data_IF_658591844955
#
_entry.id   IF_658591844955
#
_cell.length_a   1.000
_cell.length_b   1.000
_cell.length_c   1.000
_cell.angle_alpha   90.00
_cell.angle_beta   90.00
_cell.angle_gamma   90.00
#
_symmetry.space_group_name_H-M   'P 1'
#
loop_
_entity.id
_entity.type
_entity.pdbx_description
1 polymer ?
#
# COMPACT_ATOMS: atom_id res chain seq x y z
N UNK A 1 28.27 15.51 -51.01
CA UNK A 1 28.63 15.00 -50.19
C UNK A 1 27.94 15.08 -48.81
N UNK A 2 27.77 16.22 -48.08
CA UNK A 2 26.81 16.41 -47.19
C UNK A 2 25.51 15.69 -46.62
N UNK A 3 24.51 15.15 -48.00
CA UNK A 3 23.36 14.98 -47.30
C UNK A 3 23.28 13.40 -47.29
N UNK A 4 24.42 12.37 -48.43
CA UNK A 4 24.56 11.07 -47.72
C UNK A 4 25.05 11.01 -46.43
N UNK A 5 25.87 12.16 -45.58
CA UNK A 5 26.02 11.56 -43.99
C UNK A 5 25.42 11.64 -43.37
N UNK A 6 24.56 13.05 -43.47
CA UNK A 6 23.44 13.38 -42.50
C UNK A 6 21.96 12.21 -42.65
N UNK A 7 21.64 11.34 -43.62
CA UNK A 7 20.79 9.99 -44.01
C UNK A 7 21.78 9.08 -42.77
N UNK A 8 22.70 8.95 -43.11
CA UNK A 8 23.37 7.68 -42.58
C UNK A 8 23.27 7.63 -40.98
N UNK A 9 23.45 9.08 -40.49
CA UNK A 9 23.41 9.44 -39.19
C UNK A 9 22.17 9.32 -38.66
N UNK A 10 21.20 9.79 -39.31
CA UNK A 10 19.80 9.65 -39.28
C UNK A 10 19.06 8.16 -38.98
N UNK A 11 19.36 7.86 -40.02
CA UNK A 11 19.26 5.67 -39.93
C UNK A 11 19.92 5.46 -38.76
N UNK A 12 21.17 5.47 -38.75
CA UNK A 12 22.15 5.09 -37.44
C UNK A 12 21.29 5.66 -35.89
N UNK A 13 20.56 6.78 -36.02
CA UNK A 13 19.94 7.47 -34.68
C UNK A 13 18.72 6.45 -34.72
N UNK A 14 18.31 5.80 -35.84
CA UNK A 14 16.55 5.46 -35.68
C UNK A 14 16.85 3.79 -35.42
N UNK A 15 18.28 3.31 -36.17
CA UNK A 15 18.23 1.84 -35.17
C UNK A 15 18.60 1.56 -34.13
N UNK A 16 19.15 2.47 -33.25
CA UNK A 16 19.47 2.62 -31.96
C UNK A 16 18.99 3.26 -31.16
N UNK A 17 17.34 3.87 -31.43
CA UNK A 17 16.65 4.02 -31.00
C UNK A 17 15.25 3.03 -30.98
N UNK A 18 15.24 2.22 -32.15
CA UNK A 18 14.09 0.75 -32.29
C UNK A 18 15.02 0.32 -31.65
N UNK A 19 16.19 -0.52 -31.36
CA UNK A 19 17.05 -1.36 -31.20
C UNK A 19 17.23 -1.58 -29.63
N UNK A 20 17.07 -0.12 -29.09
CA UNK A 20 17.38 0.61 -27.81
C UNK A 20 15.98 -0.02 -26.95
N UNK A 21 14.79 0.82 -27.95
CA UNK A 21 13.33 -0.10 -27.25
C UNK A 21 13.16 -1.50 -27.14
N UNK A 22 13.88 -2.06 -28.07
CA UNK A 22 13.89 -3.91 -28.00
C UNK A 22 14.27 -4.16 -27.56
N UNK A 23 15.65 -3.91 -26.96
CA UNK A 23 16.83 -4.49 -26.08
C UNK A 23 16.45 -4.23 -24.73
N UNK A 24 15.68 -2.83 -24.84
CA UNK A 24 14.86 -2.64 -22.78
C UNK A 24 13.83 -3.14 -23.00
N UNK A 25 13.22 -3.87 -23.45
CA UNK A 25 11.85 -4.37 -23.55
C UNK A 25 12.00 -6.15 -23.25
N UNK A 26 13.22 -6.45 -23.66
CA UNK A 26 13.99 -7.82 -23.65
C UNK A 26 14.49 -8.06 -22.73
N UNK A 27 15.12 -6.67 -22.02
CA UNK A 27 15.90 -6.62 -20.70
C UNK A 27 15.09 -6.97 -19.28
N UNK A 28 13.99 -6.02 -19.68
CA UNK A 28 12.81 -6.39 -18.65
C UNK A 28 12.14 -7.61 -18.34
N UNK A 29 12.38 -8.47 -19.92
CA UNK A 29 11.56 -9.95 -19.71
C UNK A 29 12.61 -11.03 -19.27
N UNK A 30 13.94 -10.73 -18.91
CA UNK A 30 14.71 -11.80 -19.10
C UNK A 30 15.48 -11.41 -17.85
N UNK A 31 15.01 -10.88 -16.56
CA UNK A 31 15.46 -10.40 -15.49
C UNK A 31 13.55 -10.61 -14.67
N UNK A 32 12.25 -11.07 -15.30
CA UNK A 32 11.98 -11.14 -14.54
C UNK A 32 10.85 -13.06 -14.17
N UNK A 33 11.37 -13.95 -13.49
CA UNK A 33 10.49 -15.20 -12.85
C UNK A 33 8.88 -14.93 -13.57
N UNK A 34 8.18 -15.79 -14.29
CA UNK A 34 6.84 -15.72 -14.11
C UNK A 34 6.10 -17.28 -13.98
N UNK A 35 6.24 -17.65 -12.52
CA UNK A 35 6.04 -19.24 -12.24
C UNK A 35 4.48 -19.02 -11.98
N UNK A 36 4.17 -20.56 -12.15
CA UNK A 36 2.51 -21.04 -11.99
C UNK A 36 2.50 -21.43 -10.53
N UNK A 37 2.24 -20.85 -9.66
CA UNK A 37 2.51 -21.19 -8.04
C UNK A 37 1.05 -22.27 -7.60
N UNK A 38 0.45 -21.97 -8.63
CA UNK A 38 -1.46 -22.86 -7.95
C UNK A 38 -2.03 -23.19 -9.45
N UNK A 39 -2.46 -23.78 -9.37
CA UNK A 39 -3.45 -23.93 -10.34
C UNK A 39 -4.51 -24.93 -10.14
N UNK A 40 -5.94 -24.19 -10.65
CA UNK A 40 -6.82 -24.67 -10.02
C UNK A 40 -7.71 -24.84 -11.39
N UNK A 41 -8.37 -26.55 -11.10
CA UNK A 41 -8.58 -26.85 -12.73
C UNK A 41 -10.94 -26.73 -12.29
N UNK A 42 -11.41 -26.71 -13.15
CA UNK A 42 -12.75 -26.48 -12.68
C UNK A 42 -13.93 -27.44 -13.42
N UNK A 43 -14.44 -27.89 -13.28
CA UNK A 43 -15.97 -28.44 -13.59
C UNK A 43 -16.02 -28.46 -15.04
N UNK A 44 -16.06 -27.36 -15.03
CA UNK A 44 -15.87 -26.79 -16.54
C UNK A 44 -15.40 -26.47 -18.07
N UNK A 45 -14.37 -27.10 -17.54
CA UNK A 45 -13.13 -27.37 -18.26
C UNK A 45 -12.46 -25.94 -18.24
N UNK A 46 -12.46 -25.06 -17.74
CA UNK A 46 -11.68 -24.25 -17.57
C UNK A 46 -10.53 -24.26 -16.50
N UNK A 47 -9.28 -23.39 -16.52
CA UNK A 47 -8.31 -23.58 -15.64
C UNK A 47 -7.80 -22.44 -15.22
N UNK A 48 -7.88 -21.88 -14.41
CA UNK A 48 -7.13 -20.83 -13.80
C UNK A 48 -6.29 -21.18 -12.98
N UNK A 49 -5.08 -20.62 -13.05
CA UNK A 49 -3.86 -20.54 -12.70
C UNK A 49 -3.22 -19.21 -12.03
N UNK A 50 -2.83 -19.34 -11.06
CA UNK A 50 -2.04 -17.95 -9.87
C UNK A 50 -0.58 -18.30 -10.17
N UNK A 51 0.20 -17.04 -11.18
CA UNK A 51 1.28 -16.31 -11.18
C UNK A 51 1.63 -16.01 -9.82
N UNK A 52 3.09 -15.83 -9.63
CA UNK A 52 3.56 -14.95 -8.95
C UNK A 52 4.99 -14.76 -10.06
N UNK A 53 4.93 -13.68 -10.14
CA UNK A 53 5.77 -12.61 -10.60
C UNK A 53 7.20 -12.16 -10.00
N UNK A 54 8.70 -12.31 -9.68
CA UNK A 54 9.91 -11.95 -9.33
C UNK A 54 10.37 -11.42 -10.30
N UNK A 55 10.92 -9.69 -9.73
CA UNK A 55 11.63 -9.21 -10.79
C UNK A 55 13.27 -9.04 -9.82
N UNK A 56 13.85 -9.40 -9.21
CA UNK A 56 15.14 -9.56 -8.92
C UNK A 56 15.37 -8.14 -8.44
N UNK A 57 15.17 -6.99 -8.50
CA UNK A 57 15.36 -5.85 -7.60
C UNK A 57 14.40 -5.00 -6.96
N UNK A 58 13.37 -6.31 -6.25
CA UNK A 58 12.07 -5.70 -5.53
C UNK A 58 11.73 -7.01 -4.28
N UNK A 59 11.61 -6.37 -3.01
CA UNK A 59 11.88 -7.68 -2.40
C UNK A 59 10.16 -7.87 -2.17
N UNK A 60 8.98 -7.16 -3.19
CA UNK A 60 7.87 -7.45 -3.62
C UNK A 60 7.85 -8.66 -4.78
N UNK A 61 7.22 -9.41 -4.27
CA UNK A 61 6.40 -10.41 -5.86
C UNK A 61 4.78 -9.49 -5.99
N UNK A 62 4.85 -9.46 -7.52
CA UNK A 62 3.67 -9.53 -8.23
C UNK A 62 2.52 -10.36 -8.16
N UNK A 63 1.56 -10.53 -8.18
CA UNK A 63 1.08 -11.63 -8.55
C UNK A 63 0.09 -11.72 -9.70
N UNK A 64 -0.38 -12.40 -10.51
CA UNK A 64 -1.73 -12.44 -11.46
C UNK A 64 -2.40 -13.43 -11.57
N UNK A 65 -3.68 -13.79 -11.32
CA UNK A 65 -4.46 -14.84 -11.48
C UNK A 65 -4.87 -14.65 -13.30
N UNK A 66 -4.86 -16.03 -14.11
CA UNK A 66 -5.28 -16.20 -15.02
C UNK A 66 -6.41 -17.18 -15.54
N UNK A 67 -6.88 -17.00 -16.19
CA UNK A 67 -8.30 -18.45 -16.95
C UNK A 67 -7.98 -18.39 -18.30
N UNK A 68 -7.99 -19.83 -19.04
CA UNK A 68 -8.08 -20.35 -19.85
C UNK A 68 -9.35 -21.63 -20.30
N UNK A 69 -9.39 -21.25 -20.65
CA UNK A 69 -10.66 -22.85 -21.65
C UNK A 69 -9.88 -23.31 -23.04
N UNK A 70 -9.81 -24.11 -22.98
CA UNK A 70 -9.23 -25.02 -24.17
C UNK A 70 -9.14 -24.57 -25.57
N UNK A 71 -10.43 -24.05 -26.00
CA UNK A 71 -10.53 -23.15 -27.44
C UNK A 71 -10.00 -21.25 -27.40
N UNK A 72 -9.61 -21.29 -25.74
CA UNK A 72 -9.72 -19.60 -25.98
C UNK A 72 -8.02 -19.53 -25.41
N UNK A 73 -7.25 -18.65 -25.81
CA UNK A 73 -6.33 -17.75 -25.50
C UNK A 73 -6.04 -17.32 -23.95
N UNK A 74 -5.20 -17.41 -22.59
CA UNK A 74 -5.13 -17.75 -21.71
C UNK A 74 -5.14 -15.97 -21.39
N UNK A 75 -6.41 -15.69 -20.60
CA UNK A 75 -5.96 -14.07 -20.26
C UNK A 75 -5.89 -13.81 -18.45
N UNK A 76 -5.24 -12.74 -18.44
CA UNK A 76 -5.50 -12.02 -17.04
C UNK A 76 -6.88 -11.96 -16.50
N UNK A 77 -6.89 -12.13 -15.77
CA UNK A 77 -8.62 -11.05 -14.94
C UNK A 77 -8.46 -10.59 -13.88
N UNK A 78 -7.00 -11.11 -12.89
CA UNK A 78 -6.75 -10.22 -11.84
C UNK A 78 -5.18 -10.17 -11.79
N UNK A 79 -4.81 -9.00 -11.66
CA UNK A 79 -3.66 -8.52 -11.33
C UNK A 79 -3.48 -8.03 -9.45
N UNK A 80 -2.34 -8.60 -8.61
CA UNK A 80 -2.25 -8.29 -7.46
C UNK A 80 -1.28 -7.93 -6.96
N UNK A 81 -0.85 -8.06 -5.72
CA UNK A 81 -0.02 -7.80 -4.52
C UNK A 81 -0.35 -8.51 -3.09
N UNK A 82 0.50 -8.51 -2.50
CA UNK A 82 0.33 -9.04 -1.24
C UNK A 82 0.68 -7.77 -0.18
N UNK A 83 -0.10 -7.29 0.36
CA UNK A 83 0.61 -6.21 1.99
C UNK A 83 1.54 -7.03 2.79
N UNK A 84 0.88 -8.26 3.20
CA UNK A 84 1.78 -9.39 4.08
C UNK A 84 1.31 -10.73 3.79
N UNK A 85 2.06 -11.05 4.25
CA UNK A 85 1.91 -13.13 3.71
C UNK A 85 2.46 -13.71 2.35
N UNK A 86 1.80 -14.69 2.36
CA UNK A 86 1.85 -15.37 0.92
C UNK A 86 0.08 -15.62 0.25
N UNK A 87 0.45 -15.37 -1.07
CA UNK A 87 -0.83 -15.13 -1.82
C UNK A 87 -1.79 -16.40 -1.55
N UNK A 88 -2.69 -16.35 -1.57
CA UNK A 88 -3.86 -17.19 -1.21
C UNK A 88 -5.55 -16.69 -2.14
N UNK A 89 -5.73 -17.55 -3.08
CA UNK A 89 -6.76 -17.77 -3.98
C UNK A 89 -7.62 -18.98 -3.62
N UNK A 90 -8.81 -18.39 -3.27
CA UNK A 90 -9.79 -20.13 -3.94
C UNK A 90 -10.72 -19.41 -4.69
N UNK A 91 -10.88 -20.49 -5.86
CA UNK A 91 -12.30 -20.33 -6.54
C UNK A 91 -13.35 -21.52 -7.06
N UNK A 92 -14.36 -21.24 -7.26
CA UNK A 92 -15.47 -22.23 -7.55
C UNK A 92 -16.05 -21.64 -8.70
N UNK A 93 -17.27 -22.52 -9.31
CA UNK A 93 -18.32 -22.09 -10.35
C UNK A 93 -19.27 -22.89 -9.48
N UNK A 94 -20.11 -21.97 -9.98
CA UNK A 94 -21.91 -22.27 -9.33
C UNK A 94 -22.65 -21.53 -10.13
N UNK A 95 -23.51 -22.09 -10.88
CA UNK A 95 -24.67 -21.41 -11.61
C UNK A 95 -23.90 -21.13 -13.10
N UNK A 96 -23.34 -20.83 -13.76
CA UNK A 96 -22.26 -20.56 -14.73
C UNK A 96 -21.56 -18.98 -14.22
N UNK A 97 -21.25 -18.96 -13.06
CA UNK A 97 -20.55 -17.60 -12.35
C UNK A 97 -19.32 -18.32 -11.76
N UNK A 98 -18.04 -17.98 -11.97
CA UNK A 98 -16.79 -17.77 -11.50
C UNK A 98 -16.82 -17.25 -10.28
N UNK A 99 -17.01 -17.53 -8.72
CA UNK A 99 -16.64 -17.40 -7.55
C UNK A 99 -14.91 -17.06 -7.19
N UNK A 100 -14.28 -16.00 -7.03
CA UNK A 100 -13.01 -15.86 -6.74
C UNK A 100 -12.99 -15.07 -5.68
N UNK A 101 -12.30 -15.92 -4.24
CA UNK A 101 -12.28 -15.69 -3.05
C UNK A 101 -10.27 -15.40 -2.75
N UNK A 102 -10.03 -14.44 -1.98
CA UNK A 102 -8.70 -13.83 -1.86
C UNK A 102 -8.69 -13.68 -0.22
N UNK A 103 -7.51 -13.46 -0.33
CA UNK A 103 -7.11 -13.27 0.98
C UNK A 103 -7.69 -11.88 1.91
N UNK A 104 -7.53 -11.36 3.14
CA UNK A 104 -8.07 -9.78 3.32
C UNK A 104 -6.65 -8.93 3.16
N UNK A 105 -5.12 -9.71 2.99
CA UNK A 105 -4.39 -9.32 3.03
C UNK A 105 -3.89 -8.50 1.37
N UNK A 106 -4.90 -8.97 0.09
CA UNK A 106 -4.65 -9.11 -0.80
C UNK A 106 -4.58 -7.72 -1.44
N UNK A 107 -3.24 -6.74 -2.09
CA UNK A 107 -3.79 -5.43 -2.42
C UNK A 107 -3.76 -5.83 -4.28
N UNK A 108 -5.15 -5.41 -4.93
CA UNK A 108 -5.76 -5.10 -6.03
C UNK A 108 -5.64 -4.47 -6.72
N UNK A 109 -4.88 -4.16 -7.94
CA UNK A 109 -4.37 -3.53 -9.25
C UNK A 109 -5.28 -3.16 -10.49
N UNK A 110 -5.67 -4.37 -10.20
CA UNK A 110 -6.65 -4.47 -11.70
C UNK A 110 -7.27 -5.71 -11.37
N UNK A 111 -8.93 -5.86 -11.70
CA UNK A 111 -9.87 -6.80 -12.22
C UNK A 111 -10.26 -6.54 -13.59
N UNK A 112 -10.37 -7.82 -14.20
CA UNK A 112 -10.88 -7.87 -15.39
C UNK A 112 -12.02 -8.92 -16.34
N UNK A 113 -12.69 -8.08 -16.87
CA UNK A 113 -13.96 -9.65 -17.56
C UNK A 113 -13.18 -10.29 -18.40
N UNK A 114 -14.13 -11.54 -18.19
CA UNK A 114 -13.81 -12.42 -18.85
C UNK A 114 -15.15 -12.87 -20.00
N UNK A 115 -15.37 -12.44 -21.51
CA UNK A 115 -16.21 -12.71 -22.33
C UNK A 115 -16.58 -14.16 -22.08
N UNK A 116 -17.74 -14.21 -21.73
CA UNK A 116 -18.41 -15.28 -21.85
C UNK A 116 -18.94 -15.78 -20.42
N UNK A 117 -17.93 -15.62 -19.31
CA UNK A 117 -18.11 -15.68 -18.44
C UNK A 117 -18.38 -14.64 -16.89
N UNK A 118 -19.19 -15.13 -16.21
CA UNK A 118 -19.85 -13.99 -15.08
C UNK A 118 -18.50 -14.39 -13.94
N UNK A 119 -17.90 -13.56 -13.55
CA UNK A 119 -16.69 -13.59 -12.66
C UNK A 119 -16.85 -12.75 -11.69
N UNK A 120 -17.21 -13.51 -9.95
CA UNK A 120 -17.32 -12.28 -8.78
C UNK A 120 -16.13 -12.69 -7.96
N UNK A 121 -15.67 -11.03 -7.74
CA UNK A 121 -14.40 -10.76 -7.08
C UNK A 121 -14.61 -11.25 -5.29
N UNK A 122 -14.59 -11.28 -4.60
CA UNK A 122 -15.00 -11.19 -3.45
C UNK A 122 -13.36 -11.08 -1.95
N UNK A 123 -13.67 -10.62 -1.36
CA UNK A 123 -12.02 -10.42 -0.83
C UNK A 123 -13.19 -11.02 1.05
N UNK A 124 -12.08 -11.70 1.38
CA UNK A 124 -12.22 -12.37 2.64
C UNK A 124 -12.05 -11.20 3.49
N UNK A 125 -13.48 -10.93 4.71
CA UNK A 125 -13.91 -10.32 5.49
C UNK A 125 -14.26 -8.85 4.77
N UNK A 126 -14.73 -8.73 3.33
CA UNK A 126 -15.50 -7.44 2.96
C UNK A 126 -14.38 -6.43 2.40
N UNK A 127 -14.80 -5.64 1.66
CA UNK A 127 -14.06 -4.73 0.89
C UNK A 127 -13.89 -3.29 1.45
N UNK A 128 -13.16 -2.61 2.10
CA UNK A 128 -13.39 -1.29 3.10
C UNK A 128 -12.94 -0.33 1.48
N UNK A 129 -14.09 0.20 1.95
CA UNK A 129 -14.49 1.19 0.39
C UNK A 129 -13.73 2.44 0.87
N UNK A 130 -13.09 3.19 0.01
CA UNK A 130 -12.16 4.05 0.42
C UNK A 130 -12.62 5.41 -0.22
N UNK A 131 -13.45 6.55 0.38
CA UNK A 131 -14.42 7.69 0.00
C UNK A 131 -13.53 8.61 -1.06
N UNK A 132 -14.41 8.74 -1.73
CA UNK A 132 -13.70 9.52 -2.79
C UNK A 132 -13.45 10.89 -2.46
N UNK A 133 -13.95 11.31 -1.60
CA UNK A 133 -13.24 12.67 -0.51
C UNK A 133 -12.29 12.64 0.07
N UNK A 134 -11.79 11.44 0.12
CA UNK A 134 -10.15 11.15 0.91
C UNK A 134 -9.47 11.23 -0.36
N UNK A 135 -9.85 10.27 -1.20
CA UNK A 135 -9.11 10.10 -2.57
C UNK A 135 -8.60 11.64 -3.25
N UNK A 136 -9.55 12.11 -3.33
CA UNK A 136 -9.24 13.52 -4.09
C UNK A 136 -8.53 14.79 -3.07
N UNK A 137 -8.17 14.40 -1.64
CA UNK A 137 -6.93 14.60 -1.31
C UNK A 137 -5.77 14.49 -1.46
N UNK A 138 -5.40 13.71 -1.42
CA UNK A 138 -4.52 13.03 -1.99
C UNK A 138 -3.68 13.42 -3.52
N UNK A 139 -2.47 13.30 -3.28
CA UNK A 139 -1.16 14.13 -4.50
C UNK A 139 -0.34 13.19 -4.49
N UNK A 140 0.28 13.47 -5.75
CA UNK A 140 1.55 12.28 -6.27
C UNK A 140 3.03 12.96 -5.77
N UNK A 141 2.98 14.12 -4.91
CA UNK A 141 4.06 14.24 -3.85
C UNK A 141 3.88 13.87 -2.40
N UNK A 142 2.56 13.24 -2.18
CA UNK A 142 2.66 12.68 -1.13
C UNK A 142 3.47 12.04 -0.42
N UNK A 143 4.41 11.83 0.66
CA UNK A 143 4.95 10.62 1.13
C UNK A 143 4.40 9.37 1.60
N UNK A 144 4.44 8.48 1.47
CA UNK A 144 4.20 7.19 1.62
C UNK A 144 4.52 6.60 2.47
N UNK A 145 5.92 6.94 2.69
CA UNK A 145 6.86 6.36 4.28
C UNK A 145 7.14 7.64 5.05
N UNK A 146 7.20 7.71 6.02
CA UNK A 146 8.35 8.82 7.26
C UNK A 146 8.98 8.49 8.12
N UNK A 147 10.15 7.80 8.49
CA UNK A 147 11.04 7.62 9.42
C UNK A 147 11.33 8.82 9.95
N UNK A 148 11.91 8.60 11.64
CA UNK A 148 12.77 9.44 12.13
C UNK A 148 13.27 8.98 13.79
N UNK A 149 14.23 8.59 13.84
CA UNK A 149 15.17 7.41 14.78
C UNK A 149 14.38 5.89 15.38
N UNK A 150 13.34 5.50 15.93
CA UNK A 150 13.18 5.04 16.57
C UNK A 150 11.24 4.30 16.16
N UNK A 151 10.78 4.81 15.25
CA UNK A 151 9.51 5.72 14.76
C UNK A 151 9.65 5.23 13.12
N UNK A 152 9.08 4.82 12.10
CA UNK A 152 8.65 4.75 10.54
C UNK A 152 7.39 4.57 10.90
N UNK A 153 6.85 5.17 9.60
CA UNK A 153 5.36 5.20 9.13
C UNK A 153 5.40 4.93 8.02
N UNK A 154 4.53 4.20 7.37
CA UNK A 154 4.01 3.64 6.55
C UNK A 154 2.54 4.36 6.01
N UNK A 155 2.47 4.98 5.03
CA UNK A 155 1.01 5.39 4.38
C UNK A 155 0.84 4.50 3.48
N UNK A 156 -0.40 4.36 3.65
CA UNK A 156 -1.28 3.27 2.60
C UNK A 156 -1.70 3.72 0.92
N UNK A 157 -1.25 3.23 -0.02
CA UNK A 157 -1.70 4.21 -1.57
C UNK A 157 -3.40 3.62 -1.06
N UNK A 158 -4.53 3.98 -1.80
CA UNK A 158 -5.24 3.73 -1.93
C UNK A 158 -5.95 2.14 -2.46
N UNK A 159 -5.06 1.69 -3.41
CA UNK A 159 -5.10 -0.01 -3.75
C UNK A 159 -4.86 -0.79 -2.44
N UNK A 160 -3.80 -0.21 -1.73
CA UNK A 160 -3.47 -1.02 -0.25
C UNK A 160 -4.44 -1.16 1.03
N UNK A 161 -5.11 0.14 0.98
CA UNK A 161 -6.03 0.93 2.29
C UNK A 161 -6.86 -0.57 2.34
N UNK A 162 -7.55 -1.24 1.76
CA UNK A 162 -8.65 -2.37 1.79
C UNK A 162 -7.77 -3.54 3.02
N UNK A 163 -6.65 -3.67 2.02
CA UNK A 163 -5.45 -4.84 2.84
C UNK A 163 -4.85 -4.08 4.15
N UNK A 164 -4.82 -2.82 4.27
CA UNK A 164 -4.20 -2.26 5.28
C UNK A 164 -5.16 -2.44 6.65
N UNK A 165 -6.32 -2.90 6.32
CA UNK A 165 -6.88 -3.37 7.56
C UNK A 165 -7.06 -4.26 8.34
N UNK A 166 -6.16 -5.19 7.86
CA UNK A 166 -5.42 -6.34 8.85
C UNK A 166 -5.21 -6.31 10.09
N UNK A 167 -5.09 -7.10 11.03
CA UNK A 167 -4.77 -7.05 12.24
C UNK A 167 -5.60 -5.76 13.07
N UNK A 168 -6.00 -5.35 12.47
CA UNK A 168 -6.64 -3.85 13.54
C UNK A 168 -8.54 -4.10 13.45
N UNK A 169 -9.07 -3.80 12.21
CA UNK A 169 -10.47 -4.05 11.93
C UNK A 169 -11.20 -5.30 11.42
N UNK A 170 -10.26 -5.87 11.04
CA UNK A 170 -10.50 -7.20 10.20
C UNK A 170 -9.21 -8.57 10.39
N UNK A 171 -9.20 -9.63 10.89
CA UNK A 171 -8.41 -10.34 11.06
C UNK A 171 -7.70 -10.98 10.05
N UNK A 172 -6.57 -11.53 10.11
CA UNK A 172 -5.64 -12.60 8.73
C UNK A 172 -7.02 -13.56 8.00
N UNK A 173 -7.87 -13.63 9.27
CA UNK A 173 -9.18 -14.66 8.61
C UNK A 173 -10.11 -14.20 7.79
N UNK A 174 -10.42 -13.13 7.81
CA UNK A 174 -11.36 -12.17 7.29
C UNK A 174 -12.60 -11.80 8.44
N UNK A 175 -12.22 -12.14 9.44
CA UNK A 175 -13.50 -11.61 10.75
C UNK A 175 -13.44 -10.27 11.11
N UNK A 176 -13.99 -9.42 11.49
CA UNK A 176 -14.23 -8.33 11.22
C UNK A 176 -13.94 -8.47 12.92
N UNK A 177 -13.05 -7.08 13.59
CA UNK A 177 -12.90 -7.01 15.05
C UNK A 177 -14.05 -6.31 15.78
N UNK A 178 -14.58 -6.67 17.07
CA UNK A 178 -15.54 -6.24 17.45
C UNK A 178 -15.35 -4.47 18.09
N UNK A 179 -13.59 -5.02 18.51
CA UNK A 179 -12.81 -3.73 19.56
C UNK A 179 -12.39 -2.42 18.29
N UNK A 180 -13.04 -1.99 16.55
CA UNK A 180 -12.76 -1.39 16.25
C UNK A 180 -13.86 -0.56 15.65
N UNK A 181 -14.35 0.12 15.37
CA UNK A 181 -15.10 1.29 14.84
C UNK A 181 -15.45 0.92 13.66
N UNK A 182 -15.93 0.90 13.17
CA UNK A 182 -16.43 0.40 11.52
C UNK A 182 -16.50 1.91 10.56
N UNK A 183 -16.71 2.67 11.53
CA UNK A 183 -16.35 4.40 10.74
C UNK A 183 -14.85 5.05 10.33
N UNK A 184 -13.97 4.11 11.45
CA UNK A 184 -12.57 4.08 11.42
C UNK A 184 -11.90 2.92 9.67
N UNK A 185 -11.27 3.79 8.90
CA UNK A 185 -10.48 3.18 7.94
C UNK A 185 -8.99 3.64 8.52
N UNK A 186 -8.37 2.34 8.17
CA UNK A 186 -7.08 2.50 8.61
C UNK A 186 -6.38 2.84 7.13
N UNK A 187 -5.20 4.01 6.91
CA UNK A 187 -4.94 4.70 5.85
C UNK A 187 -3.59 4.98 6.27
N UNK A 188 -2.56 3.74 6.85
CA UNK A 188 -1.29 3.43 7.91
C UNK A 188 -1.04 3.18 9.01
N UNK A 189 0.25 2.65 9.14
CA UNK A 189 0.28 2.51 10.40
C UNK A 189 2.22 2.49 11.06
N UNK A 190 1.93 2.85 12.45
CA UNK A 190 3.55 3.15 12.57
C UNK A 190 4.03 1.73 13.04
N UNK A 191 5.16 1.23 12.46
CA UNK A 191 6.06 0.37 13.52
C UNK A 191 5.17 -1.17 13.82
N UNK A 192 4.19 -1.60 12.57
CA UNK A 192 3.30 -2.08 12.27
C UNK A 192 2.45 -2.79 12.90
N UNK A 193 2.36 -1.87 14.60
CA UNK A 193 1.12 -2.14 15.32
C UNK A 193 0.48 -1.10 15.87
N UNK A 194 0.54 0.60 15.62
CA UNK A 194 -0.30 1.20 15.58
C UNK A 194 -0.95 1.98 14.56
N UNK A 195 -2.37 1.69 14.59
CA UNK A 195 -3.12 2.15 13.02
C UNK A 195 -3.23 3.55 13.15
N UNK A 196 -2.86 4.16 11.86
CA UNK A 196 -3.19 5.47 11.39
C UNK A 196 -4.08 5.62 11.13
N UNK A 197 -5.74 6.42 11.05
CA UNK A 197 -7.06 6.15 10.38
C UNK A 197 -7.45 7.49 10.62
N UNK A 198 -8.39 7.52 9.96
CA UNK A 198 -9.44 8.70 9.08
C UNK A 198 -11.04 7.72 10.08
N UNK A 199 -12.02 9.26 9.96
CA UNK A 199 -13.41 8.86 10.12
C UNK A 199 -13.69 8.94 8.30
N UNK A 200 -14.44 8.17 8.13
CA UNK A 200 -14.82 8.17 6.92
C UNK A 200 -16.32 8.76 5.88
N UNK A 201 -16.88 9.28 6.95
CA UNK A 201 -17.81 10.78 7.31
C UNK A 201 -17.62 11.61 7.75
N UNK A 202 -16.08 12.00 8.10
CA UNK A 202 -15.28 13.60 8.15
C UNK A 202 -14.91 14.25 7.04
N UNK A 203 -15.37 15.48 6.59
CA UNK A 203 -14.16 16.32 5.53
C UNK A 203 -13.35 16.38 6.46
N UNK A 204 -12.58 16.37 4.92
CA UNK A 204 -11.57 17.18 5.29
C UNK A 204 -10.26 15.90 5.87
N UNK A 205 -10.98 14.78 6.17
CA UNK A 205 -10.26 13.60 6.48
C UNK A 205 -9.21 13.96 7.74
N UNK A 206 -9.80 14.18 9.10
CA UNK A 206 -8.82 14.40 9.96
C UNK A 206 -8.07 13.45 10.58
N UNK A 207 -7.11 13.28 10.77
CA UNK A 207 -6.22 12.20 10.87
C UNK A 207 -5.85 11.81 12.43
N UNK A 208 -6.37 10.32 12.96
CA UNK A 208 -6.11 9.80 14.18
C UNK A 208 -5.15 8.75 14.69
N UNK A 209 -4.67 8.41 15.69
CA UNK A 209 -3.92 7.52 15.84
C UNK A 209 -4.65 6.25 16.88
N UNK A 210 -4.39 5.27 17.02
CA UNK A 210 -5.29 4.19 17.79
C UNK A 210 -4.40 4.23 19.21
N UNK A 211 -4.99 4.42 19.88
CA UNK A 211 -4.75 4.01 21.72
C UNK A 211 -5.07 2.97 21.98
N UNK A 212 -4.52 1.77 22.44
CA UNK A 212 -4.77 1.15 23.16
C UNK A 212 -4.26 1.51 25.03
N UNK A 213 -5.15 1.34 25.70
CA UNK A 213 -4.99 0.96 27.16
C UNK A 213 -4.52 -0.42 27.78
N UNK A 214 -3.89 -0.55 28.71
CA UNK A 214 -3.66 -1.42 29.69
C UNK A 214 -4.59 -2.66 30.07
N UNK A 215 -4.41 -3.65 29.16
CA UNK A 215 -5.75 -4.47 29.20
C UNK A 215 -6.92 -4.77 28.59
N UNK A 216 -6.91 -3.30 28.02
CA UNK A 216 -8.41 -2.66 27.03
C UNK A 216 -8.14 -3.60 25.94
N UNK A 217 -9.87 -4.37 25.69
CA UNK A 217 -9.70 -4.51 24.25
C UNK A 217 -10.08 -3.47 23.19
N UNK A 218 -10.39 -2.36 23.33
CA UNK A 218 -11.00 -1.13 22.61
C UNK A 218 -9.82 -0.32 22.75
N UNK A 219 -9.71 0.12 21.16
CA UNK A 219 -9.24 1.54 20.84
C UNK A 219 -9.84 2.63 21.37
N UNK A 220 -8.87 3.58 21.54
CA UNK A 220 -8.99 4.94 21.70
C UNK A 220 -8.29 5.56 20.63
N UNK A 221 -9.34 6.98 20.05
CA UNK A 221 -8.71 7.53 18.90
C UNK A 221 -8.07 8.92 19.80
N UNK A 222 -6.50 9.22 19.04
CA UNK A 222 -6.11 10.31 19.35
C UNK A 222 -5.48 11.19 18.02
N UNK A 223 -6.40 12.44 18.46
CA UNK A 223 -6.41 13.20 16.57
C UNK A 223 -4.48 13.84 16.85
N UNK A 224 -4.56 13.64 15.53
CA UNK A 224 -3.31 14.23 15.28
C UNK A 224 -2.71 15.16 14.18
N UNK A 225 -3.99 15.28 13.50
CA UNK A 225 -4.11 16.31 12.24
C UNK A 225 -5.38 16.63 11.96
N UNK A 226 -5.31 17.84 11.98
CA UNK A 226 -6.81 18.61 11.47
C UNK A 226 -7.63 18.41 10.34
N UNK A 227 -6.53 18.06 9.42
CA UNK A 227 -7.06 17.35 8.06
C UNK A 227 -5.91 16.50 7.23
N UNK A 228 -5.56 15.29 6.48
CA UNK A 228 -5.12 14.60 5.39
C UNK A 228 -4.13 15.76 5.27
N UNK A 229 -4.11 17.32 4.42
CA UNK A 229 -3.16 17.78 4.08
C UNK A 229 -2.17 18.13 5.40
N UNK A 230 -2.87 18.58 6.84
CA UNK A 230 -1.58 19.18 7.39
C UNK A 230 -1.03 17.86 7.85
N UNK A 231 -1.47 16.68 7.95
CA UNK A 231 -0.87 15.60 8.23
C UNK A 231 0.67 15.01 7.18
N UNK A 232 0.39 15.47 5.91
CA UNK A 232 1.46 15.15 4.85
C UNK A 232 2.23 16.23 5.12
N UNK A 233 2.00 16.95 5.38
CA UNK A 233 2.76 18.67 5.90
C UNK A 233 3.78 18.32 6.80
N UNK A 234 2.73 17.61 7.84
CA UNK A 234 3.72 17.30 9.38
C UNK A 234 4.43 16.01 9.17
N UNK A 235 4.17 15.37 8.11
CA UNK A 235 5.03 14.30 7.87
C UNK A 235 6.22 14.67 7.10
N UNK A 236 6.49 15.95 5.87
CA UNK A 236 7.59 16.32 5.48
C UNK A 236 8.55 16.99 6.32
N UNK A 237 7.79 17.68 7.36
CA UNK A 237 8.55 18.21 8.54
C UNK A 237 9.65 17.28 9.56
N UNK A 238 9.20 15.95 9.99
CA UNK A 238 9.79 15.20 10.09
C UNK A 238 10.75 14.49 9.29
N UNK A 239 10.69 14.11 7.85
CA UNK A 239 11.01 13.03 7.16
C UNK A 239 12.17 13.77 6.29
N UNK A 240 12.07 15.78 6.42
CA UNK A 240 13.44 16.14 5.75
C UNK A 240 14.58 16.21 6.37
N UNK A 241 14.61 16.23 7.99
CA UNK A 241 15.95 15.62 8.58
C UNK A 241 16.23 14.15 8.94
N UNK A 242 15.15 13.61 8.40
CA UNK A 242 15.82 11.96 8.61
C UNK A 242 16.90 11.01 8.14
N UNK A 243 17.42 11.69 7.00
CA UNK A 243 18.48 11.25 6.19
C UNK A 243 19.62 10.80 6.91
N UNK A 244 19.98 11.11 8.15
CA UNK A 244 21.08 10.80 8.93
C UNK A 244 20.82 10.16 10.06
N UNK A 245 19.14 10.04 10.33
CA UNK A 245 18.53 9.77 11.91
C UNK A 245 17.69 8.83 11.52
N UNK A 246 17.99 7.40 10.87
CA UNK A 246 17.04 6.28 10.65
C UNK A 246 16.81 5.33 11.86
N UNK A 247 17.87 5.31 12.72
CA UNK A 247 18.01 4.48 14.14
C UNK A 247 17.88 5.08 15.18
N UNK A 248 17.15 4.17 15.66
CA UNK A 248 17.00 4.51 17.38
C UNK A 248 18.41 5.19 18.51
N UNK A 249 19.53 4.87 17.68
CA UNK A 249 20.63 4.99 18.34
C UNK A 249 21.09 6.79 18.38
N UNK A 250 20.46 7.34 16.82
CA UNK A 250 20.67 8.65 16.58
C UNK A 250 20.17 9.62 17.26
N UNK A 251 19.34 9.26 18.20
CA UNK A 251 19.10 9.92 19.06
C UNK A 251 20.26 10.37 19.79
N UNK A 252 20.47 9.49 20.49
CA UNK A 252 21.86 10.36 21.11
C UNK A 252 23.07 10.61 20.70
N UNK A 253 23.61 10.71 19.50
CA UNK A 253 24.40 11.17 18.47
C UNK A 253 24.39 12.12 17.85
N UNK A 254 23.04 11.96 17.25
CA UNK A 254 22.71 13.08 16.31
C UNK A 254 21.51 13.21 16.34
N UNK A 255 20.55 14.13 17.83
CA UNK A 255 19.40 14.20 17.97
C UNK A 255 18.92 15.61 17.43
N UNK A 256 17.93 15.71 16.76
CA UNK A 256 16.93 16.68 16.34
C UNK A 256 17.29 17.87 17.16
N UNK A 257 17.26 19.17 16.82
CA UNK A 257 18.04 20.18 17.61
C UNK A 257 16.52 20.78 17.67
N UNK A 258 16.88 20.92 19.98
CA UNK A 258 15.73 21.86 20.35
C UNK A 258 15.11 23.15 19.84
N UNK A 259 15.35 23.87 18.72
CA UNK A 259 15.38 25.11 18.23
C UNK A 259 14.26 24.57 17.15
N UNK A 260 14.98 23.47 15.83
CA UNK A 260 13.70 22.52 15.06
C UNK A 260 12.57 22.57 15.11
N UNK A 261 12.68 21.40 17.03
CA UNK A 261 11.85 20.87 17.04
C UNK A 261 10.72 22.16 17.66
N UNK A 262 10.91 22.44 18.03
CA UNK A 262 9.87 23.96 18.56
C UNK A 262 9.28 24.59 17.34
N UNK A 263 9.99 25.00 16.45
CA UNK A 263 9.33 25.50 15.23
C UNK A 263 7.91 24.28 14.44
N UNK A 264 8.89 23.15 14.46
CA UNK A 264 7.83 22.40 13.35
C UNK A 264 6.75 22.18 14.25
N UNK A 265 6.45 21.91 15.78
CA UNK A 265 5.62 22.02 16.36
C UNK A 265 4.51 22.94 16.52
N UNK A 266 5.08 24.24 16.33
CA UNK A 266 4.45 25.42 16.19
C UNK A 266 3.75 25.47 14.94
N UNK A 267 4.53 25.00 13.67
CA UNK A 267 4.31 24.60 12.35
C UNK A 267 3.06 23.83 12.48
N UNK A 268 3.04 22.61 13.21
CA UNK A 268 2.17 21.87 12.54
C UNK A 268 0.43 21.94 13.80
N UNK A 269 0.82 23.07 14.86
CA UNK A 269 0.03 23.31 15.82
C UNK A 269 -0.96 23.61 15.25
N UNK A 270 -2.57 23.15 14.26
CA UNK A 270 -3.14 23.90 13.30
C UNK A 270 -4.49 22.66 13.94
N UNK A 271 -5.48 24.16 15.15
CA UNK A 271 -6.96 23.15 15.57
C UNK A 271 -6.60 22.29 16.81
N UNK A 272 -7.65 21.55 17.40
CA UNK A 272 -7.41 20.62 18.43
C UNK A 272 -7.03 19.26 18.32
N UNK A 273 -5.31 19.00 18.11
CA UNK A 273 -4.40 18.42 17.95
C UNK A 273 -3.40 17.65 18.95
N UNK A 274 -3.21 16.73 19.39
CA UNK A 274 -2.58 15.85 20.16
C UNK A 274 -0.72 16.49 19.94
N UNK A 275 -0.40 17.15 20.33
CA UNK A 275 0.91 18.08 20.22
C UNK A 275 2.31 16.88 20.69
N UNK A 276 1.44 16.50 21.71
CA UNK A 276 2.92 15.37 22.52
C UNK A 276 2.88 14.42 21.69
N UNK A 277 2.26 13.60 20.71
CA UNK A 277 2.38 12.80 19.96
C UNK A 277 3.92 12.85 18.94
N UNK A 278 3.80 14.39 18.04
CA UNK A 278 4.72 14.94 17.40
C UNK A 278 5.94 15.26 18.27
N UNK A 279 5.60 15.71 19.31
CA UNK A 279 7.01 16.22 20.22
C UNK A 279 7.57 14.71 20.65
N UNK A 280 6.87 13.42 20.57
CA UNK A 280 7.11 11.94 21.14
C UNK A 280 8.17 12.06 20.15
N UNK A 281 7.57 11.78 18.55
CA UNK A 281 8.41 11.23 17.49
C UNK A 281 9.30 12.25 17.10
N UNK A 282 9.63 13.34 17.23
CA UNK A 282 10.97 14.57 16.70
C UNK A 282 11.68 14.10 18.24
N UNK A 283 11.50 13.41 19.39
CA UNK A 283 12.33 13.36 20.19
C UNK A 283 13.00 11.61 20.60
N UNK A 284 12.22 10.77 19.18
CA UNK A 284 12.67 9.23 18.63
C UNK A 284 12.24 8.41 20.34
N UNK A 285 11.44 9.16 20.78
CA UNK A 285 10.31 8.29 21.83
C UNK A 285 9.46 6.95 20.65
N UNK A 286 9.65 5.24 21.21
CA UNK A 286 8.90 4.75 20.72
C UNK A 286 7.77 5.10 20.99
N UNK A 287 6.81 5.45 20.00
CA UNK A 287 5.65 6.18 19.91
C UNK A 287 4.76 4.35 20.51
N UNK A 288 4.75 3.00 19.71
CA UNK A 288 3.97 2.00 20.12
C UNK A 288 4.31 1.92 21.58
N UNK A 289 5.80 1.90 22.06
CA UNK A 289 5.61 1.50 24.04
C UNK A 289 4.92 2.75 24.57
N UNK A 290 4.45 3.69 24.08
CA UNK A 290 3.71 4.85 24.76
C UNK A 290 1.77 4.70 24.84
N UNK A 291 1.76 3.97 23.21
CA UNK A 291 -0.01 4.00 22.99
C UNK A 291 -0.02 3.00 22.67
N UNK A 292 0.49 1.81 23.13
CA UNK A 292 0.01 0.29 22.82
C UNK A 292 0.29 -0.31 24.57
N UNK A 293 0.49 0.29 25.65
CA UNK A 293 0.92 0.27 27.28
C UNK A 293 -0.52 -0.58 27.81
#
# INVERSE_FOLDING_TARGET
>A
MRKKILLAVAVGILILFLGGKYLLAMVQKIGCSDDVIQKIEMKSGYIMKVHQTNCGATTNFGYKLTLTHPDKDEKEILSYGMLEGDSYIDANVHNDQLNVTYSPSTIVYSKRDYKGVSIHFERKGGNASVPESFKGQRKSFDLDMADLFANSLIVYRNEEIPAGQVHFAVSEKGIPSTAWNRNWLVIGEIEYTLPVFIHRDEENSPVYVGQKERNSSTWKEVKIASTYRDFQKALKLIDDPSGNRSFPEDVKTNPLPEKEIKQNLKEINKGNIKLSFWNDWMRGKSLPDKYME
#
